data_IF_445514575541
#
_entry.id   IF_445514575541
#
_cell.length_a   1.000
_cell.length_b   1.000
_cell.length_c   1.000
_cell.angle_alpha   90.00
_cell.angle_beta   90.00
_cell.angle_gamma   90.00
#
_symmetry.space_group_name_H-M   'P 1'
#
loop_
_entity.id
_entity.type
_entity.pdbx_description
1 polymer ?
#
# COMPACT_ATOMS: atom_id res chain seq x y z
N UNK A 1 15.14 5.26 -3.23
CA UNK A 1 14.23 4.42 -3.19
C UNK A 1 14.47 3.82 -3.60
N UNK A 2 15.15 3.14 -4.71
CA UNK A 2 15.57 1.82 -5.44
C UNK A 2 16.20 0.64 -4.61
N UNK A 3 16.98 0.95 -3.95
CA UNK A 3 17.39 0.07 -2.63
C UNK A 3 15.78 -0.58 -1.24
N UNK A 4 15.52 0.12 -1.37
CA UNK A 4 14.12 -0.16 -0.70
C UNK A 4 12.84 -1.42 -1.36
N UNK A 5 13.22 -0.69 -2.83
CA UNK A 5 12.11 -2.00 -3.62
C UNK A 5 12.68 -3.03 -3.54
N UNK A 6 14.16 -3.10 -4.27
CA UNK A 6 14.84 -4.59 -4.47
C UNK A 6 14.90 -4.89 -2.93
N UNK A 7 14.81 -4.56 -1.69
CA UNK A 7 14.94 -4.87 -0.35
C UNK A 7 13.45 -5.28 -0.44
N UNK A 8 12.37 -4.47 -0.45
CA UNK A 8 11.02 -5.70 -0.08
C UNK A 8 10.68 -6.58 -1.28
N UNK A 9 10.91 -6.60 -2.58
CA UNK A 9 10.80 -7.97 -3.67
C UNK A 9 11.67 -9.04 -3.02
N UNK A 10 13.00 -8.80 -2.52
CA UNK A 10 13.85 -9.53 -1.60
C UNK A 10 12.92 -10.67 -0.53
N UNK A 11 12.74 -9.48 0.82
CA UNK A 11 12.06 -9.83 1.67
C UNK A 11 10.26 -10.58 1.33
N UNK A 12 9.64 -10.53 0.26
CA UNK A 12 8.70 -10.62 -0.06
C UNK A 12 8.66 -12.22 -0.38
N UNK A 13 9.95 -12.22 -1.27
CA UNK A 13 10.22 -13.70 -1.59
C UNK A 13 10.57 -14.82 -0.44
N UNK A 14 11.47 -14.19 0.29
CA UNK A 14 11.75 -14.83 2.21
C UNK A 14 10.74 -15.01 2.84
N UNK A 15 9.54 -13.67 2.74
CA UNK A 15 8.32 -14.05 4.03
C UNK A 15 7.60 -15.51 3.83
N UNK A 16 7.58 -15.58 2.56
CA UNK A 16 6.31 -17.15 2.30
C UNK A 16 7.35 -17.77 2.95
N UNK A 17 8.59 -18.20 2.70
CA UNK A 17 8.89 -19.33 2.57
C UNK A 17 9.05 -19.38 4.28
N UNK A 18 10.11 -18.01 5.08
CA UNK A 18 9.84 -18.06 6.68
C UNK A 18 8.56 -17.87 7.53
N UNK A 19 7.56 -17.80 7.28
CA UNK A 19 6.19 -17.74 7.85
C UNK A 19 5.78 -19.14 8.01
N UNK A 20 5.84 -19.71 6.44
CA UNK A 20 5.52 -21.44 6.37
C UNK A 20 6.53 -21.86 7.21
N UNK A 21 7.70 -22.24 7.60
CA UNK A 21 8.37 -23.17 8.29
C UNK A 21 9.08 -22.72 9.61
N UNK A 22 8.41 -21.35 9.97
CA UNK A 22 8.69 -20.88 11.50
C UNK A 22 7.46 -20.36 12.57
N UNK A 23 6.59 -19.91 11.59
CA UNK A 23 5.59 -18.95 11.67
C UNK A 23 5.50 -17.83 11.49
N UNK A 24 4.33 -16.62 11.42
CA UNK A 24 4.44 -15.60 11.36
C UNK A 24 5.28 -14.18 12.19
N UNK A 25 5.06 -15.23 13.66
CA UNK A 25 5.35 -14.22 14.67
C UNK A 25 6.21 -14.51 14.60
N UNK A 26 7.55 -15.46 14.90
CA UNK A 26 8.99 -15.39 14.86
C UNK A 26 9.25 -14.70 13.70
N UNK A 27 8.94 -14.55 12.71
CA UNK A 27 9.27 -13.82 11.42
C UNK A 27 8.86 -11.95 11.47
N UNK A 28 7.87 -11.63 12.51
CA UNK A 28 7.49 -10.57 13.04
C UNK A 28 8.56 -9.97 13.35
N UNK A 29 8.71 -10.84 14.58
CA UNK A 29 10.35 -10.42 15.60
C UNK A 29 11.56 -10.23 14.84
N UNK A 30 12.17 -10.67 13.76
CA UNK A 30 13.17 -10.52 12.99
C UNK A 30 13.22 -9.29 12.45
N UNK A 31 12.10 -9.72 11.32
CA UNK A 31 11.48 -7.86 10.90
C UNK A 31 11.33 -6.61 11.72
N UNK A 32 10.76 -6.93 12.89
CA UNK A 32 10.63 -5.27 13.78
C UNK A 32 12.26 -5.30 13.72
N UNK A 33 13.36 -6.17 13.71
CA UNK A 33 14.87 -5.38 14.10
C UNK A 33 15.24 -4.96 13.17
N UNK A 34 15.14 -5.41 11.63
CA UNK A 34 15.51 -5.58 9.93
C UNK A 34 15.58 -4.36 10.10
N UNK A 35 14.30 -3.53 9.79
CA UNK A 35 13.13 -2.71 9.36
C UNK A 35 13.82 -1.14 10.24
N UNK A 36 13.79 -1.66 11.00
CA UNK A 36 14.52 -0.28 12.11
C UNK A 36 16.10 -0.14 12.17
N UNK A 37 16.56 -1.27 12.03
CA UNK A 37 17.95 -1.21 11.46
C UNK A 37 18.17 -0.70 10.24
N UNK A 38 17.30 -0.85 8.78
CA UNK A 38 17.69 -0.08 8.38
C UNK A 38 17.60 1.32 7.90
N UNK A 39 16.10 1.52 8.80
CA UNK A 39 15.82 3.21 9.27
C UNK A 39 17.36 3.81 9.79
N UNK A 40 17.54 3.23 11.01
CA UNK A 40 18.85 4.08 11.46
C UNK A 40 19.82 4.20 10.61
N UNK A 41 20.58 3.01 9.75
CA UNK A 41 21.40 2.57 8.95
C UNK A 41 21.10 4.08 7.62
N UNK A 42 19.95 4.41 7.46
CA UNK A 42 19.70 5.55 6.62
C UNK A 42 20.24 7.28 7.05
N UNK A 43 19.90 6.97 8.46
CA UNK A 43 20.24 8.40 8.97
C UNK A 43 21.42 8.48 9.27
N UNK A 44 22.20 7.37 8.67
CA UNK A 44 23.86 7.84 9.19
C UNK A 44 24.83 7.50 7.92
N UNK A 45 23.73 7.24 6.81
CA UNK A 45 24.79 7.06 5.52
C UNK A 45 25.25 8.07 4.98
N UNK A 46 26.49 7.80 4.48
CA UNK A 46 27.73 9.36 4.41
C UNK A 46 27.85 9.05 2.55
N UNK A 47 27.29 8.41 1.93
CA UNK A 47 27.61 8.13 0.53
C UNK A 47 26.28 7.00 -0.18
N UNK A 48 26.21 7.16 -1.35
CA UNK A 48 25.05 6.52 -2.53
C UNK A 48 25.11 5.01 -1.92
N UNK A 49 26.27 4.27 -1.75
CA UNK A 49 26.11 2.57 -1.89
C UNK A 49 25.42 2.62 -0.29
N UNK A 50 26.17 3.38 0.86
CA UNK A 50 25.34 3.44 2.11
C UNK A 50 24.35 3.24 2.09
N UNK A 51 24.00 4.46 1.34
CA UNK A 51 22.08 4.86 1.24
C UNK A 51 21.25 3.39 0.32
N UNK A 52 22.36 3.07 -0.30
CA UNK A 52 21.43 1.98 -0.94
C UNK A 52 21.03 0.77 -0.08
N UNK A 53 22.16 0.42 0.43
CA UNK A 53 22.34 -0.57 1.34
C UNK A 53 21.39 -0.78 2.66
N UNK A 54 21.16 0.73 3.20
CA UNK A 54 20.47 0.79 3.94
C UNK A 54 19.27 0.84 3.77
N UNK A 55 18.46 0.88 2.93
CA UNK A 55 17.09 1.73 2.23
C UNK A 55 16.84 -0.25 1.93
N UNK A 56 17.89 -0.81 1.22
CA UNK A 56 18.03 -2.22 0.87
C UNK A 56 17.68 -2.84 2.69
N UNK A 57 18.27 -2.99 3.58
CA UNK A 57 17.65 -3.42 4.40
C UNK A 57 15.84 -3.29 5.41
N UNK A 58 16.02 -2.22 5.04
CA UNK A 58 14.80 -1.44 5.25
C UNK A 58 13.43 -2.08 4.72
N UNK A 59 13.71 -2.07 3.23
CA UNK A 59 12.95 -2.68 2.40
C UNK A 59 12.62 -4.39 3.13
N UNK A 60 13.87 -4.88 3.43
CA UNK A 60 13.63 -6.84 3.55
C UNK A 60 12.98 -6.50 4.49
N UNK A 61 13.12 -5.74 5.56
CA UNK A 61 12.68 -5.75 7.37
C UNK A 61 10.94 -5.29 6.92
N UNK A 62 10.58 -4.20 6.31
CA UNK A 62 9.43 -3.80 5.71
C UNK A 62 8.40 -5.19 5.14
N UNK A 63 8.99 -5.55 4.61
CA UNK A 63 8.09 -6.92 3.37
C UNK A 63 8.17 -8.10 4.41
N UNK A 64 8.52 -8.58 4.98
CA UNK A 64 8.64 -9.09 6.37
C UNK A 64 7.94 -8.88 7.32
N UNK A 65 7.64 -8.03 8.14
CA UNK A 65 6.74 -7.53 8.63
C UNK A 65 5.28 -7.27 8.13
N UNK A 66 4.99 -6.48 7.27
CA UNK A 66 3.67 -6.40 5.74
C UNK A 66 3.25 -7.67 5.56
N UNK A 67 3.78 -8.94 5.24
CA UNK A 67 3.21 -10.45 4.52
C UNK A 67 2.99 -11.36 6.18
N UNK A 68 3.48 -10.83 7.11
CA UNK A 68 3.69 -11.66 8.40
C UNK A 68 2.19 -10.90 8.75
N UNK A 69 1.94 -9.78 9.05
CA UNK A 69 0.78 -9.11 9.73
C UNK A 69 -0.33 -9.52 8.28
N UNK A 70 -0.32 -9.25 7.36
CA UNK A 70 -1.69 -9.84 6.47
C UNK A 70 -1.63 -11.33 6.82
N UNK A 71 -0.45 -12.14 7.13
CA UNK A 71 -1.09 -13.36 7.43
C UNK A 71 -1.78 -13.41 8.39
N UNK A 72 -1.42 -12.97 9.66
CA UNK A 72 -1.82 -13.10 11.44
C UNK A 72 -3.11 -12.35 11.07
N UNK A 73 -3.58 -11.28 10.36
CA UNK A 73 -5.16 -11.01 9.93
C UNK A 73 -6.00 -11.55 9.20
N UNK A 74 -5.54 -12.43 8.40
CA UNK A 74 -6.16 -13.51 7.70
C UNK A 74 -6.53 -14.65 8.80
N UNK A 75 -5.56 -15.45 9.69
CA UNK A 75 -5.93 -16.26 10.67
C UNK A 75 -6.43 -15.43 11.56
N UNK A 76 -6.42 -14.16 12.15
CA UNK A 76 -7.32 -13.94 13.29
C UNK A 76 -8.90 -13.98 12.46
N UNK A 77 -9.05 -13.69 11.48
CA UNK A 77 -10.61 -13.14 10.78
C UNK A 77 -10.98 -14.98 10.65
N UNK A 78 -10.21 -15.96 10.33
CA UNK A 78 -10.49 -17.25 10.15
C UNK A 78 -11.15 -17.63 11.62
N UNK A 79 -9.99 -17.07 12.70
CA UNK A 79 -10.70 -17.81 14.36
C UNK A 79 -11.70 -17.06 14.40
N UNK A 80 -12.11 -15.39 14.39
CA UNK A 80 -13.11 -14.81 14.85
C UNK A 80 -14.89 -14.94 14.17
N UNK A 81 -14.27 -15.74 12.80
CA UNK A 81 -15.36 -15.46 11.76
C UNK A 81 -15.74 -14.65 10.89
N UNK A 82 -14.83 -13.63 11.14
CA UNK A 82 -15.61 -11.94 10.77
C UNK A 82 -14.75 -11.44 10.00
N UNK A 83 -14.93 -10.08 9.48
CA UNK A 83 -13.63 -9.14 8.26
C UNK A 83 -13.75 -8.12 9.34
N UNK A 84 -11.73 -7.86 8.96
CA UNK A 84 -11.26 -7.09 9.71
C UNK A 84 -9.85 -6.49 8.97
N UNK A 85 -9.98 -7.07 7.57
CA UNK A 85 -8.75 -6.95 7.41
C UNK A 85 -8.69 -5.59 6.51
N UNK A 86 -9.51 -5.11 6.36
CA UNK A 86 -9.83 -3.67 6.08
C UNK A 86 -9.79 -2.56 6.89
N UNK A 87 -10.39 -3.16 8.32
CA UNK A 87 -10.16 -2.29 9.74
C UNK A 87 -8.57 -2.19 9.94
N UNK A 88 -7.95 -3.37 9.80
CA UNK A 88 -6.00 -3.39 9.77
C UNK A 88 -5.54 -2.59 9.08
N UNK A 89 -5.86 -2.47 7.70
CA UNK A 89 -5.66 -1.77 6.91
C UNK A 89 -5.96 0.21 7.02
N UNK A 90 -7.17 0.36 8.00
CA UNK A 90 -7.51 1.80 8.26
C UNK A 90 -6.61 2.02 9.44
N UNK A 91 -5.98 0.79 10.27
CA UNK A 91 -5.09 1.44 11.22
C UNK A 91 -3.66 1.71 10.69
N UNK A 92 -3.27 0.88 9.80
CA UNK A 92 -1.88 1.20 9.09
C UNK A 92 -2.37 2.94 8.15
N UNK A 93 -3.58 2.95 7.51
CA UNK A 93 -3.40 4.67 7.08
C UNK A 93 -3.40 5.94 7.92
N UNK A 94 -3.96 5.26 9.21
CA UNK A 94 -4.07 6.14 10.79
C UNK A 94 -2.57 6.52 11.11
N UNK A 95 -1.74 5.26 11.26
CA UNK A 95 -1.02 5.93 11.67
C UNK A 95 0.00 6.64 10.50
N UNK A 96 0.52 6.16 8.91
CA UNK A 96 0.61 7.52 8.24
C UNK A 96 0.23 8.46 8.31
N UNK A 97 -1.34 9.05 8.35
CA UNK A 97 -1.49 9.94 8.54
C UNK A 97 -0.96 10.76 9.86
N UNK A 98 -1.11 9.98 11.17
CA UNK A 98 -0.14 10.88 12.52
C UNK A 98 0.89 11.36 12.16
N UNK A 99 1.71 10.39 11.60
CA UNK A 99 2.92 10.30 11.53
C UNK A 99 3.21 11.62 10.48
N UNK A 100 2.26 11.89 9.08
CA UNK A 100 2.78 13.16 8.41
C UNK A 100 2.57 14.07 8.96
N UNK A 101 1.45 14.46 9.94
CA UNK A 101 1.35 15.49 11.13
C UNK A 101 2.00 15.53 12.01
N UNK A 102 2.75 15.11 12.74
CA UNK A 102 3.67 15.14 13.64
C UNK A 102 4.80 15.33 13.07
N UNK A 103 5.57 14.76 11.79
CA UNK A 103 6.45 15.26 10.97
C UNK A 103 6.55 16.51 10.32
N UNK A 104 5.63 16.68 9.94
CA UNK A 104 5.17 18.34 9.70
C UNK A 104 5.92 19.18 10.49
N UNK A 105 4.85 19.07 11.84
CA UNK A 105 5.58 20.03 13.13
C UNK A 105 6.72 19.84 13.23
N UNK A 106 7.29 18.63 13.06
CA UNK A 106 8.71 19.00 13.81
C UNK A 106 9.77 19.36 12.84
N UNK A 107 9.65 19.08 11.94
CA UNK A 107 10.53 19.58 10.33
C UNK A 107 11.60 20.50 10.70
N UNK A 108 11.31 21.78 11.16
CA UNK A 108 11.64 22.52 11.67
C UNK A 108 12.81 22.97 12.51
N UNK A 109 12.43 22.46 13.47
CA UNK A 109 13.25 22.14 14.68
C UNK A 109 14.19 20.88 15.32
N UNK A 110 13.85 19.61 14.75
CA UNK A 110 14.93 18.75 14.42
C UNK A 110 15.54 18.31 13.01
N UNK A 111 16.74 17.51 12.96
CA UNK A 111 17.57 17.53 11.71
C UNK A 111 16.98 16.20 11.15
N UNK A 112 16.74 15.52 10.33
CA UNK A 112 16.11 14.50 9.30
C UNK A 112 17.06 13.22 10.16
N UNK A 113 18.34 13.21 10.36
CA UNK A 113 19.12 12.57 10.75
C UNK A 113 18.48 12.33 12.40
N UNK A 114 18.50 12.61 13.08
CA UNK A 114 18.20 13.09 15.11
C UNK A 114 16.39 12.20 14.61
N UNK A 115 15.91 12.58 13.77
CA UNK A 115 14.44 12.13 13.55
C UNK A 115 14.61 10.95 13.41
N UNK A 116 14.91 10.51 12.30
CA UNK A 116 15.28 9.05 11.57
C UNK A 116 15.64 7.82 12.65
N UNK A 117 16.52 8.53 13.60
CA UNK A 117 17.30 7.88 14.86
C UNK A 117 15.94 7.52 16.06
N UNK A 118 15.85 8.56 16.39
CA UNK A 118 14.88 8.67 17.24
C UNK A 118 13.50 7.53 16.95
N UNK A 119 12.85 7.56 16.10
CA UNK A 119 12.02 6.94 14.97
C UNK A 119 12.15 5.53 15.05
N UNK A 120 13.33 5.09 14.56
CA UNK A 120 14.30 3.78 14.53
C UNK A 120 14.20 3.08 16.06
N UNK A 121 14.97 4.38 17.01
CA UNK A 121 14.84 3.56 18.54
C UNK A 121 13.59 3.51 18.81
N UNK A 122 12.56 4.07 18.45
CA UNK A 122 10.92 3.91 18.74
C UNK A 122 10.03 2.98 18.69
N UNK A 123 10.27 2.66 16.78
CA UNK A 123 9.84 1.66 16.30
C UNK A 123 10.54 0.44 16.59
N UNK A 124 11.46 0.44 17.28
CA UNK A 124 12.08 -1.00 17.34
C UNK A 124 11.33 -1.50 18.67
N UNK A 125 11.47 -0.46 19.68
CA UNK A 125 10.95 -0.92 21.04
C UNK A 125 9.10 -1.56 20.92
N UNK A 126 8.11 -0.16 20.20
CA UNK A 126 6.98 -0.67 19.73
C UNK A 126 6.85 -1.68 19.44
N UNK A 127 7.59 -2.72 18.28
CA UNK A 127 7.35 -3.39 17.41
C UNK A 127 7.82 -4.73 18.18
N UNK A 128 9.02 -4.98 18.79
CA UNK A 128 8.96 -5.87 19.86
C UNK A 128 7.94 -6.24 20.96
N UNK A 129 7.29 -5.05 21.46
CA UNK A 129 6.64 -5.11 22.20
C UNK A 129 5.10 -5.67 21.77
N UNK A 130 4.23 -5.33 20.64
CA UNK A 130 3.83 -5.35 20.33
C UNK A 130 4.08 -7.18 19.63
N UNK A 131 4.59 -7.46 19.09
CA UNK A 131 5.22 -9.05 18.33
C UNK A 131 4.45 -9.99 19.77
N UNK A 132 4.90 -9.53 20.86
CA UNK A 132 4.57 -10.59 22.19
C UNK A 132 2.92 -10.52 22.33
N UNK A 133 2.21 -9.57 21.63
CA UNK A 133 0.91 -9.81 21.55
C UNK A 133 0.02 -10.48 20.67
N UNK A 134 0.94 -11.05 19.52
CA UNK A 134 0.36 -11.42 18.09
C UNK A 134 0.21 -12.91 18.58
N UNK A 135 -0.43 -13.17 17.93
CA UNK A 135 -0.79 -14.93 17.67
C UNK A 135 0.04 -16.16 17.83
N UNK A 136 0.78 -16.30 18.63
CA UNK A 136 1.88 -17.41 19.15
C UNK A 136 1.69 -18.38 17.85
N UNK A 137 2.50 -18.92 17.07
CA UNK A 137 2.87 -20.27 16.12
C UNK A 137 2.27 -21.69 16.45
N UNK A 138 1.89 -21.66 17.51
CA UNK A 138 1.09 -22.57 17.74
C UNK A 138 -1.03 -22.58 17.11
N UNK A 139 -1.05 -21.33 16.99
CA UNK A 139 -2.57 -20.94 16.66
C UNK A 139 -2.85 -20.09 15.30
N UNK A 140 -1.45 -19.72 14.47
CA UNK A 140 -1.07 -19.48 13.53
C UNK A 140 -1.28 -20.23 12.02
N UNK A 141 -1.42 -21.83 12.44
CA UNK A 141 -2.03 -22.54 11.60
C UNK A 141 -0.97 -23.07 10.65
N UNK A 142 0.58 -22.60 10.39
CA UNK A 142 1.47 -22.94 9.76
C UNK A 142 1.60 -24.36 10.10
N UNK A 143 2.04 -24.80 8.55
CA UNK A 143 2.32 -26.68 8.74
C UNK A 143 3.50 -26.62 8.41
N UNK A 144 4.59 -25.70 8.67
CA UNK A 144 6.45 -26.56 9.00
C UNK A 144 6.66 -26.77 8.12
N UNK A 145 7.84 -27.47 8.06
CA UNK A 145 8.38 -28.35 6.19
C UNK A 145 7.13 -29.64 5.88
N UNK A 146 6.57 -29.85 6.30
CA UNK A 146 5.83 -31.17 5.83
C UNK A 146 5.48 -30.68 4.18
N UNK A 147 5.58 -30.90 3.26
CA UNK A 147 6.12 -31.20 1.89
C UNK A 147 4.20 -30.34 1.90
N UNK A 148 4.68 -29.43 0.86
CA UNK A 148 3.75 -29.02 -0.34
C UNK A 148 4.31 -27.88 -1.05
N UNK A 149 5.49 -28.70 -1.69
CA UNK A 149 5.81 -27.75 -2.80
C UNK A 149 4.91 -28.21 -3.76
N UNK A 150 3.65 -27.63 -4.17
CA UNK A 150 2.95 -27.50 -5.24
C UNK A 150 3.67 -26.44 -6.09
N UNK A 151 4.79 -26.38 -6.34
CA UNK A 151 5.26 -25.62 -7.14
C UNK A 151 4.49 -25.26 -8.20
N UNK A 152 3.70 -23.84 -7.63
CA UNK A 152 2.42 -23.88 -8.88
C UNK A 152 3.56 -22.76 -9.97
N UNK A 153 3.15 -23.39 -11.12
CA UNK A 153 3.46 -22.80 -13.11
C UNK A 153 3.61 -20.97 -12.42
N UNK A 154 4.54 -19.96 -12.57
CA UNK A 154 4.24 -18.73 -12.87
C UNK A 154 3.30 -18.48 -13.88
N UNK A 155 3.45 -19.13 -15.18
CA UNK A 155 2.48 -19.25 -16.51
C UNK A 155 1.60 -20.43 -16.69
N UNK A 156 0.79 -20.17 -17.25
CA UNK A 156 -0.72 -20.76 -17.49
C UNK A 156 -2.23 -20.65 -16.98
N UNK A 157 -2.88 -21.46 -17.98
CA UNK A 157 -4.54 -21.01 -17.78
C UNK A 157 -4.87 -21.19 -16.07
N UNK A 158 -4.41 -21.98 -15.60
CA UNK A 158 -4.65 -21.95 -13.81
C UNK A 158 -4.69 -20.75 -13.13
N UNK A 159 -3.23 -19.83 -13.44
CA UNK A 159 -2.93 -18.91 -12.76
C UNK A 159 -3.00 -17.61 -13.29
N UNK A 160 -3.84 -17.84 -14.41
CA UNK A 160 -4.30 -16.59 -15.35
C UNK A 160 -5.16 -15.90 -14.26
N UNK A 161 -5.93 -16.40 -13.34
CA UNK A 161 -6.62 -15.42 -12.35
C UNK A 161 -5.79 -14.81 -11.61
N UNK A 162 -5.00 -15.17 -11.01
CA UNK A 162 -4.30 -14.54 -9.77
C UNK A 162 -3.31 -13.00 -10.75
N UNK A 163 -2.86 -13.45 -11.80
CA UNK A 163 -1.96 -12.33 -12.49
C UNK A 163 -3.46 -11.30 -12.61
N UNK A 164 -4.56 -11.49 -13.41
CA UNK A 164 -5.63 -10.76 -13.23
C UNK A 164 -5.89 -9.65 -11.90
N UNK A 165 -5.69 -10.59 -10.78
CA UNK A 165 -6.35 -10.23 -9.84
C UNK A 165 -4.85 -9.26 -9.06
N UNK A 166 -3.60 -9.73 -9.32
CA UNK A 166 -2.46 -8.85 -9.07
C UNK A 166 -2.07 -7.70 -9.85
N UNK A 167 -2.46 -8.12 -11.09
CA UNK A 167 -2.00 -6.92 -11.74
C UNK A 167 -3.25 -5.32 -11.60
N UNK A 168 -4.44 -6.35 -11.00
CA UNK A 168 -5.53 -4.97 -10.62
C UNK A 168 -5.10 -4.40 -9.38
N UNK A 169 -4.78 -5.26 -8.18
CA UNK A 169 -4.29 -4.68 -7.02
C UNK A 169 -2.94 -3.96 -7.29
N UNK A 170 -2.18 -4.21 -8.07
CA UNK A 170 -0.89 -3.17 -8.73
C UNK A 170 -1.47 -2.28 -9.14
N UNK A 171 -2.58 -1.64 -10.33
CA UNK A 171 -3.09 -0.71 -10.94
C UNK A 171 -3.72 0.30 -9.64
N UNK A 172 -4.08 -0.67 -8.64
CA UNK A 172 -4.98 0.27 -7.35
C UNK A 172 -3.47 0.99 -6.35
N UNK A 173 -2.29 0.20 -6.03
CA UNK A 173 -1.42 0.60 -5.60
C UNK A 173 -1.01 1.92 -5.97
N UNK A 174 -0.56 2.22 -7.61
CA UNK A 174 -0.21 2.58 -8.37
C UNK A 174 -0.59 4.34 -7.75
N UNK A 175 -1.98 3.94 -7.68
CA UNK A 175 -2.73 5.49 -7.50
C UNK A 175 -2.49 5.83 -6.15
N UNK A 176 -2.38 5.04 -4.98
CA UNK A 176 -2.06 5.12 -3.95
C UNK A 176 -0.60 5.85 -3.84
N UNK A 177 0.37 4.96 -4.07
CA UNK A 177 1.62 5.46 -4.44
C UNK A 177 1.87 7.07 -4.65
N UNK A 178 1.24 7.15 -5.77
CA UNK A 178 1.38 8.74 -6.91
C UNK A 178 0.48 9.74 -5.95
N UNK A 179 -0.46 9.21 -5.00
CA UNK A 179 -1.57 10.19 -5.04
C UNK A 179 -0.65 10.79 -3.36
N UNK A 180 0.36 9.51 -2.69
CA UNK A 180 0.89 10.01 -1.38
C UNK A 180 2.43 10.77 -2.07
N UNK A 181 2.93 10.26 -2.99
CA UNK A 181 4.50 11.15 -3.25
C UNK A 181 4.04 12.28 -4.15
N UNK A 182 3.37 12.38 -4.97
CA UNK A 182 2.92 13.07 -6.13
C UNK A 182 2.00 14.68 -5.63
N UNK A 183 1.21 14.15 -4.46
CA UNK A 183 -0.20 15.41 -4.85
C UNK A 183 0.12 16.26 -4.06
N UNK A 184 0.93 16.56 -3.22
CA UNK A 184 1.85 17.59 -2.25
C UNK A 184 2.46 18.58 -2.96
N UNK A 185 3.46 17.68 -4.13
CA UNK A 185 4.47 18.37 -4.89
C UNK A 185 3.35 18.82 -6.65
N UNK A 186 2.16 18.21 -6.92
CA UNK A 186 1.36 18.97 -8.20
C UNK A 186 1.18 20.77 -7.26
N UNK A 187 0.35 19.90 -6.32
CA UNK A 187 0.27 21.69 -5.56
C UNK A 187 0.84 22.38 -5.58
N UNK A 188 1.85 22.39 -4.45
CA UNK A 188 3.39 23.57 -5.16
C UNK A 188 3.92 23.75 -6.49
N UNK A 189 4.07 22.75 -7.10
CA UNK A 189 4.83 22.73 -8.77
C UNK A 189 4.52 23.45 -9.76
N UNK A 190 3.18 23.01 -10.00
CA UNK A 190 1.93 23.41 -10.71
C UNK A 190 1.44 24.20 -10.49
N UNK A 191 0.40 23.93 -9.52
CA UNK A 191 -0.49 24.76 -9.04
C UNK A 191 -0.80 26.24 -8.26
N UNK A 192 0.92 26.30 -7.32
CA UNK A 192 1.67 27.94 -7.31
C UNK A 192 0.92 27.50 -5.64
N UNK A 193 0.89 26.40 -5.21
CA UNK A 193 -0.03 27.11 -3.49
C UNK A 193 1.20 26.75 -2.66
N UNK A 194 1.31 27.98 -1.74
CA UNK A 194 1.78 27.90 -0.61
C UNK A 194 1.95 26.32 0.47
N UNK A 195 3.25 26.81 1.59
CA UNK A 195 3.61 26.07 2.49
C UNK A 195 2.01 25.87 2.95
N UNK A 196 2.08 24.64 3.40
CA UNK A 196 1.17 23.74 4.33
C UNK A 196 -0.48 23.55 3.71
N UNK A 197 -0.66 24.92 2.42
CA UNK A 197 -2.03 24.31 1.71
C UNK A 197 -1.72 23.05 0.77
N UNK A 198 -0.64 23.12 0.07
CA UNK A 198 -0.22 22.27 -0.78
C UNK A 198 -0.34 20.81 0.02
N UNK A 199 -0.25 20.77 1.31
CA UNK A 199 -0.37 19.23 1.92
C UNK A 199 -1.86 18.64 2.33
N UNK A 200 -2.93 19.26 1.64
CA UNK A 200 -4.16 19.11 1.99
C UNK A 200 -4.53 18.49 0.56
N UNK A 201 -3.77 17.76 -0.51
CA UNK A 201 -3.60 16.93 -1.33
C UNK A 201 -3.56 15.37 -1.07
N UNK A 202 -2.55 15.54 -0.24
CA UNK A 202 -2.25 13.98 0.66
C UNK A 202 -3.65 13.86 2.26
N UNK A 203 -3.54 15.32 2.67
CA UNK A 203 -4.47 14.83 4.03
C UNK A 203 -6.03 14.60 3.70
N UNK A 204 -6.95 15.06 2.16
CA UNK A 204 -7.73 14.89 1.68
C UNK A 204 -7.76 13.29 1.48
N UNK A 205 -6.69 13.31 0.64
CA UNK A 205 -6.88 11.34 0.02
C UNK A 205 -6.54 10.35 1.44
N UNK A 206 -5.93 11.05 2.40
CA UNK A 206 -5.50 9.88 3.77
C UNK A 206 -6.59 9.87 4.31
N UNK A 207 -7.77 10.86 4.85
CA UNK A 207 -8.72 10.98 5.62
C UNK A 207 -9.86 10.45 4.87
N UNK A 208 -9.64 10.24 3.81
CA UNK A 208 -10.72 9.64 2.55
C UNK A 208 -10.83 8.12 2.76
N UNK A 209 -9.33 7.94 2.52
CA UNK A 209 -9.00 6.43 2.79
C UNK A 209 -9.11 5.77 3.71
N UNK A 210 -8.87 6.54 5.10
CA UNK A 210 -8.85 6.05 6.39
C UNK A 210 -10.56 5.47 6.46
N UNK A 211 -11.41 6.93 6.09
CA UNK A 211 -13.14 6.64 6.26
C UNK A 211 -13.03 5.22 5.49
N UNK A 212 -12.64 5.07 4.23
CA UNK A 212 -13.40 4.13 3.74
C UNK A 212 -12.69 2.58 3.68
N UNK A 213 -11.42 2.88 4.24
CA UNK A 213 -10.79 1.26 4.91
C UNK A 213 -11.60 1.01 6.11
N UNK A 214 -12.20 1.72 7.36
CA UNK A 214 -13.26 1.39 8.22
C UNK A 214 -14.23 1.14 8.05
N UNK A 215 -15.13 1.47 6.85
CA UNK A 215 -16.28 1.19 6.27
C UNK A 215 -16.24 -0.24 5.55
N UNK A 216 -15.27 -0.74 5.00
CA UNK A 216 -14.78 -1.13 3.80
C UNK A 216 -15.06 -2.84 4.12
N UNK A 217 -14.71 -3.43 5.37
CA UNK A 217 -15.33 -4.55 5.99
C UNK A 217 -16.84 -4.48 5.56
N UNK A 218 -17.47 -3.73 5.87
CA UNK A 218 -19.10 -3.44 6.13
C UNK A 218 -19.50 -3.13 4.44
N UNK A 219 -18.58 -2.49 3.75
CA UNK A 219 -19.03 -2.29 2.75
C UNK A 219 -18.74 -3.82 1.41
N UNK A 220 -17.65 -4.61 1.95
CA UNK A 220 -17.18 -5.47 0.98
C UNK A 220 -18.63 -6.86 1.43
N UNK A 221 -18.76 -7.25 2.65
CA UNK A 221 -20.03 -7.85 2.77
C UNK A 221 -21.38 -7.38 2.31
N UNK A 222 -21.18 -6.38 2.16
CA UNK A 222 -22.66 -5.84 1.46
C UNK A 222 -22.91 -5.71 -0.28
N UNK A 223 -21.84 -4.62 -1.16
CA UNK A 223 -22.02 -4.63 -2.25
C UNK A 223 -20.90 -6.11 -2.72
N UNK A 224 -20.44 -6.92 -2.16
CA UNK A 224 -18.84 -7.76 -2.23
C UNK A 224 -18.02 -7.13 -3.40
N UNK A 225 -17.09 -7.91 -3.33
CA UNK A 225 -15.97 -7.42 -4.00
C UNK A 225 -15.46 -6.88 -5.04
N UNK A 226 -15.86 -8.00 -5.70
CA UNK A 226 -16.05 -7.72 -7.60
C UNK A 226 -16.78 -5.79 -7.34
N UNK A 227 -17.97 -5.75 -6.96
CA UNK A 227 -19.19 -4.27 -7.45
C UNK A 227 -17.96 -3.49 -6.62
N UNK A 228 -17.29 -3.45 -5.39
CA UNK A 228 -16.78 -2.54 -4.94
C UNK A 228 -15.51 -1.68 -5.57
N UNK A 229 -14.64 -3.11 -5.49
CA UNK A 229 -13.29 -2.42 -6.85
C UNK A 229 -14.40 -1.79 -8.06
N UNK A 230 -14.77 -2.39 -8.76
CA UNK A 230 -15.76 -1.67 -10.20
C UNK A 230 -15.90 -0.32 -9.84
N UNK A 231 -16.97 -0.32 -8.93
CA UNK A 231 -16.99 0.99 -8.44
C UNK A 231 -16.03 2.27 -7.93
N UNK A 232 -15.15 1.71 -6.66
CA UNK A 232 -13.88 2.67 -6.52
C UNK A 232 -13.09 3.02 -7.46
N UNK A 233 -12.77 2.13 -8.85
CA UNK A 233 -12.06 1.94 -9.64
C UNK A 233 -12.67 3.39 -10.39
N UNK A 234 -13.93 3.15 -11.20
CA UNK A 234 -14.34 4.28 -11.97
C UNK A 234 -14.59 5.11 -11.86
N UNK A 235 -15.39 5.80 -10.65
CA UNK A 235 -16.19 6.73 -9.56
C UNK A 235 -14.53 7.10 -9.26
N UNK A 236 -13.53 6.50 -8.38
CA UNK A 236 -12.88 7.27 -7.62
C UNK A 236 -11.82 7.38 -8.91
N UNK A 237 -11.22 6.69 -9.82
CA UNK A 237 -10.61 7.54 -11.18
C UNK A 237 -10.46 8.14 -11.63
N UNK A 238 -12.36 8.76 -12.52
CA UNK A 238 -12.50 9.21 -13.21
C UNK A 238 -12.98 10.53 -12.39
N UNK A 239 -13.45 10.76 -11.08
CA UNK A 239 -13.80 11.70 -10.55
C UNK A 239 -12.48 12.43 -10.11
N UNK A 240 -11.37 11.72 -9.88
CA UNK A 240 -9.39 12.14 -9.63
C UNK A 240 -9.04 13.21 -10.96
N UNK A 241 -9.56 11.89 -11.93
CA UNK A 241 -8.86 12.93 -12.97
C UNK A 241 -9.72 13.79 -14.07
N UNK A 242 -10.86 13.94 -13.79
CA UNK A 242 -11.79 15.23 -14.12
C UNK A 242 -11.25 16.11 -13.26
N UNK A 243 -11.31 16.37 -12.01
CA UNK A 243 -10.74 17.08 -11.13
C UNK A 243 -9.41 17.95 -11.01
N UNK A 244 -8.66 16.82 -11.56
CA UNK A 244 -7.59 17.59 -11.89
C UNK A 244 -7.24 18.07 -13.03
N UNK A 245 -7.94 17.39 -14.33
CA UNK A 245 -8.09 18.40 -15.57
C UNK A 245 -8.92 19.70 -15.85
N UNK A 246 -9.48 20.05 -14.44
CA UNK A 246 -10.37 21.28 -14.24
C UNK A 246 -9.40 22.06 -12.94
N UNK A 247 -9.29 21.58 -12.25
CA UNK A 247 -8.31 22.47 -11.51
C UNK A 247 -7.05 23.01 -11.74
N UNK A 248 -6.22 22.10 -12.20
CA UNK A 248 -4.64 22.61 -12.34
C UNK A 248 -5.02 23.58 -13.17
N UNK A 249 -5.60 23.94 -14.98
CA UNK A 249 -5.69 25.14 -15.38
C UNK A 249 -6.57 26.32 -14.75
N UNK A 250 -7.48 25.95 -13.93
CA UNK A 250 -8.30 26.79 -13.54
C UNK A 250 -6.96 27.85 -12.25
N UNK A 251 -6.25 26.84 -11.52
CA UNK A 251 -4.95 27.24 -10.46
C UNK A 251 -4.46 29.02 -10.54
N UNK A 252 -4.23 29.35 -11.76
CA UNK A 252 -4.07 30.38 -11.63
C UNK A 252 -5.29 31.81 -11.89
N UNK A 253 -6.24 31.48 -12.11
CA UNK A 253 -7.73 32.61 -12.28
C UNK A 253 -8.47 32.05 -10.84
N UNK A 254 -8.43 31.18 -10.54
CA UNK A 254 -9.56 30.66 -8.98
C UNK A 254 -8.92 30.04 -8.43
N UNK A 255 -8.15 30.38 -7.99
CA UNK A 255 -7.24 29.46 -6.91
C UNK A 255 -7.88 28.66 -5.76
N UNK A 256 -8.96 29.22 -4.99
CA UNK A 256 -9.67 28.74 -4.13
C UNK A 256 -10.82 27.63 -4.95
N UNK A 257 -11.00 27.81 -5.76
CA UNK A 257 -12.18 26.84 -6.72
C UNK A 257 -11.20 25.67 -7.13
N UNK A 258 -10.30 25.94 -7.33
CA UNK A 258 -9.14 25.36 -7.85
C UNK A 258 -8.62 23.82 -6.92
N UNK A 259 -8.48 24.75 -5.64
CA UNK A 259 -8.22 23.95 -4.76
C UNK A 259 -9.05 22.99 -3.80
N UNK A 260 -10.43 23.78 -3.87
CA UNK A 260 -11.77 22.82 -3.28
C UNK A 260 -12.07 21.44 -4.41
N UNK A 261 -11.98 21.92 -6.04
CA UNK A 261 -11.79 20.74 -7.32
C UNK A 261 -11.09 19.44 -7.11
N UNK A 262 -9.36 20.40 -6.92
CA UNK A 262 -8.27 18.86 -6.98
C UNK A 262 -8.56 18.19 -5.69
N UNK A 263 -8.60 18.69 -4.53
CA UNK A 263 -9.13 17.77 -3.33
C UNK A 263 -10.22 17.19 -3.22
N UNK A 264 -11.57 17.32 -3.83
CA UNK A 264 -12.25 16.32 -4.23
C UNK A 264 -11.84 15.15 -5.08
N UNK A 265 -11.08 15.41 -6.09
CA UNK A 265 -10.40 13.93 -6.85
C UNK A 265 -9.62 13.32 -5.90
N UNK A 266 -8.87 14.02 -5.26
CA UNK A 266 -8.27 13.50 -4.11
C UNK A 266 -9.13 12.13 -3.11
N UNK A 267 -10.19 12.61 -2.36
CA UNK A 267 -11.36 12.53 -1.83
C UNK A 267 -11.36 11.01 -2.21
N UNK A 268 -12.03 11.35 -3.65
CA UNK A 268 -12.69 10.21 -4.44
C UNK A 268 -11.92 8.97 -4.65
N UNK A 269 -10.02 9.39 -4.88
CA UNK A 269 -9.10 8.57 -5.11
C UNK A 269 -9.35 7.46 -3.64
N UNK A 270 -9.08 8.10 -2.38
CA UNK A 270 -8.83 8.14 -1.26
C UNK A 270 -10.30 6.70 -0.62
N UNK A 271 -11.18 7.23 -1.02
CA UNK A 271 -12.42 7.06 -0.78
C UNK A 271 -12.75 5.43 -2.15
N UNK A 272 -12.18 5.18 -3.51
CA UNK A 272 -12.06 4.14 -4.12
C UNK A 272 -11.26 3.16 -3.71
N UNK A 273 -9.99 3.69 -3.56
CA UNK A 273 -8.48 2.54 -3.31
C UNK A 273 -8.76 2.11 -1.66
N UNK A 274 -9.38 3.04 -1.02
CA UNK A 274 -8.90 2.05 0.46
C UNK A 274 -9.09 0.86 0.62
N UNK A 275 -10.76 0.27 -0.24
CA UNK A 275 -10.85 -1.17 0.21
C UNK A 275 -10.22 -2.18 -1.08
N UNK A 276 -9.85 -1.75 -1.68
CA UNK A 276 -9.56 -2.60 -3.28
C UNK A 276 -8.20 -3.84 -2.67
N UNK A 277 -7.21 -3.17 -1.44
CA UNK A 277 -6.08 -4.09 -0.82
C UNK A 277 -7.03 -5.84 -0.36
N UNK A 278 -7.83 -5.78 0.48
CA UNK A 278 -8.65 -6.64 1.20
C UNK A 278 -9.61 -7.53 0.22
N UNK A 279 -10.10 -6.16 -1.00
CA UNK A 279 -10.89 -7.13 -1.99
C UNK A 279 -9.95 -8.07 -2.82
N UNK A 280 -8.84 -7.82 -3.37
CA UNK A 280 -8.04 -8.40 -4.40
C UNK A 280 -7.54 -10.27 -3.35
N UNK A 281 -7.27 -9.55 -2.28
CA UNK A 281 -6.78 -10.99 -1.26
C UNK A 281 -7.75 -11.38 -0.91
N UNK A 282 -9.12 -11.03 -0.70
CA UNK A 282 -10.29 -12.39 -0.69
C UNK A 282 -10.62 -12.48 -1.88
N UNK A 283 -10.62 -12.03 -3.18
CA UNK A 283 -10.45 -12.26 -4.26
C UNK A 283 -9.64 -13.80 -4.57
N UNK A 284 -8.23 -13.69 -4.41
CA UNK A 284 -7.20 -14.33 -4.44
C UNK A 284 -7.78 -16.14 -3.67
N UNK A 285 -7.81 -16.14 -2.45
CA UNK A 285 -8.33 -16.83 -1.74
C UNK A 285 -9.17 -18.01 -2.31
N UNK A 286 -10.31 -17.41 -3.01
CA UNK A 286 -11.11 -17.83 -3.89
C UNK A 286 -11.41 -18.39 -5.58
N UNK A 287 -9.57 -18.63 -5.71
CA UNK A 287 -9.08 -19.15 -6.80
C UNK A 287 -9.44 -20.45 -6.54
N UNK A 288 -10.27 -21.50 -7.54
CA UNK A 288 -10.07 -23.11 -7.11
C UNK A 288 -8.79 -23.29 -7.70
N UNK A 289 -8.40 -24.69 -7.05
CA UNK A 289 -7.17 -25.41 -6.99
C UNK A 289 -5.69 -24.82 -6.77
N UNK A 290 -5.95 -23.90 -6.31
CA UNK A 290 -4.91 -23.10 -5.56
C UNK A 290 -4.69 -22.65 -4.25
N UNK A 291 -3.92 -23.05 -3.39
CA UNK A 291 -3.70 -22.78 -1.82
C UNK A 291 -4.15 -21.51 -1.82
N UNK A 292 -4.64 -21.11 -0.54
CA UNK A 292 -5.19 -19.62 -0.50
C UNK A 292 -3.72 -18.66 0.14
N UNK A 293 -2.78 -19.52 0.45
CA UNK A 293 -1.48 -18.72 1.24
C UNK A 293 -0.65 -18.48 0.09
N UNK A 294 -0.55 -19.27 -1.53
CA UNK A 294 0.17 -18.99 -1.99
C UNK A 294 -0.92 -18.18 -2.94
N UNK A 295 -1.97 -18.17 -2.98
CA UNK A 295 -2.35 -16.97 -3.94
C UNK A 295 -2.63 -15.78 -3.47
N UNK A 296 -2.60 -15.58 -2.28
CA UNK A 296 -2.35 -14.36 -1.56
C UNK A 296 -0.75 -13.50 -1.48
N UNK A 297 0.11 -14.35 -1.30
CA UNK A 297 1.52 -13.96 -1.41
C UNK A 297 1.85 -13.53 -2.79
N UNK A 298 1.37 -14.57 -4.17
CA UNK A 298 1.45 -14.25 -5.49
C UNK A 298 0.98 -12.70 -5.83
N UNK A 299 -0.54 -12.56 -5.50
CA UNK A 299 -1.03 -11.14 -5.72
C UNK A 299 -0.66 -10.37 -4.80
N UNK A 300 -0.24 -10.29 -3.49
CA UNK A 300 0.74 -9.08 -2.47
C UNK A 300 1.60 -8.68 -2.83
N UNK A 301 2.82 -9.85 -3.93
CA UNK A 301 3.69 -9.09 -4.49
C UNK A 301 3.44 -8.39 -5.81
N UNK A 302 2.84 -9.08 -6.61
CA UNK A 302 2.24 -8.10 -7.26
C UNK A 302 2.08 -6.86 -7.20
N UNK A 303 0.96 -6.52 -6.29
CA UNK A 303 0.16 -5.47 -5.80
C UNK A 303 1.29 -4.52 -5.71
N UNK A 304 2.27 -5.17 -4.42
CA UNK A 304 2.93 -4.05 -3.70
C UNK A 304 3.74 -3.43 -4.93
N UNK A 305 4.78 -4.08 -6.02
CA UNK A 305 5.54 -3.64 -7.01
C UNK A 305 4.55 -2.31 -7.84
N UNK A 306 3.26 -2.25 -7.72
CA UNK A 306 2.64 -0.70 -7.91
C UNK A 306 2.99 -0.01 -7.03
N UNK A 307 2.92 -0.58 -5.97
CA UNK A 307 3.04 1.05 -5.03
C UNK A 307 4.50 1.82 -5.04
N UNK A 308 5.62 0.81 -5.31
CA UNK A 308 7.11 1.49 -5.51
C UNK A 308 7.55 1.36 -6.73
N UNK A 309 7.11 1.29 -8.12
CA UNK A 309 7.36 1.38 -9.05
C UNK A 309 6.29 1.97 -9.83
N UNK A 310 5.03 2.65 -9.37
CA UNK A 310 4.20 3.30 -9.53
C UNK A 310 4.51 4.84 -9.36
N UNK A 311 4.97 5.54 -8.22
CA UNK A 311 5.51 6.76 -8.40
C UNK A 311 7.03 6.80 -9.09
N UNK A 312 7.59 5.91 -9.45
CA UNK A 312 8.70 6.36 -10.10
C UNK A 312 8.23 6.28 -11.82
N UNK A 313 7.51 5.64 -12.31
CA UNK A 313 6.82 5.74 -13.54
C UNK A 313 6.39 7.10 -13.87
N UNK A 314 5.51 7.82 -12.83
CA UNK A 314 4.90 8.70 -12.78
C UNK A 314 5.82 10.09 -12.89
N UNK A 315 6.94 9.99 -11.75
CA UNK A 315 8.35 10.96 -12.18
C UNK A 315 8.83 10.92 -13.60
N UNK A 316 8.95 9.46 -14.02
CA UNK A 316 10.10 9.65 -15.29
C UNK A 316 8.42 10.13 -16.18
N UNK A 317 7.52 9.77 -16.94
CA UNK A 317 6.90 10.90 -17.50
C UNK A 317 6.73 12.33 -17.10
N UNK A 318 6.99 12.76 -15.75
CA UNK A 318 6.91 14.41 -15.52
C UNK A 318 8.00 14.77 -16.21
N UNK A 319 9.01 14.35 -15.65
CA UNK A 319 10.35 14.55 -16.81
C UNK A 319 10.38 15.29 -18.21
N UNK A 320 9.50 14.33 -19.10
CA UNK A 320 9.58 14.67 -19.99
C UNK A 320 7.95 15.54 -20.59
N UNK A 321 7.36 15.51 -19.81
CA UNK A 321 6.06 16.35 -19.28
C UNK A 321 5.85 17.33 -18.97
N UNK A 322 4.99 16.99 -17.87
CA UNK A 322 4.46 18.08 -16.75
C UNK A 322 4.04 16.51 -15.79
N UNK A 323 3.80 17.20 -14.36
CA UNK A 323 3.29 16.42 -12.94
C UNK A 323 2.53 15.99 -13.26
N UNK A 324 1.48 17.22 -13.96
CA UNK A 324 -0.64 17.05 -14.18
C UNK A 324 -0.26 16.00 -15.38
N UNK A 325 0.48 15.59 -16.13
CA UNK A 325 0.26 14.64 -17.77
C UNK A 325 0.82 13.36 -16.67
N UNK A 326 1.79 13.34 -15.77
CA UNK A 326 2.25 12.22 -15.28
C UNK A 326 1.60 11.45 -13.89
N UNK A 327 0.55 12.20 -13.58
CA UNK A 327 -0.73 11.86 -13.04
C UNK A 327 -1.50 11.36 -13.73
N UNK A 328 -2.00 11.74 -14.62
CA UNK A 328 -3.15 10.86 -15.84
C UNK A 328 -2.44 9.38 -15.88
N UNK A 329 -1.48 8.98 -15.18
CA UNK A 329 -1.02 7.63 -15.16
C UNK A 329 -1.85 6.68 -13.91
N UNK A 330 -1.65 7.19 -12.59
CA UNK A 330 -2.16 6.54 -11.72
C UNK A 330 -3.21 6.65 -11.88
N UNK A 331 -4.32 7.61 -12.61
CA UNK A 331 -5.61 8.05 -12.80
C UNK A 331 -5.97 6.47 -13.96
N UNK A 332 -5.48 6.41 -14.46
CA UNK A 332 -5.91 5.38 -15.67
C UNK A 332 -5.81 3.64 -14.93
N UNK A 333 -4.90 4.14 -14.14
CA UNK A 333 -4.38 2.79 -13.22
C UNK A 333 -5.52 2.29 -12.70
N UNK A 334 -6.07 3.28 -11.81
CA UNK A 334 -6.91 3.11 -11.08
C UNK A 334 -8.58 2.28 -11.85
N UNK A 335 -8.51 3.18 -12.80
CA UNK A 335 -10.04 3.18 -13.83
C UNK A 335 -9.48 1.71 -14.20
N UNK A 336 -8.41 1.30 -14.60
CA UNK A 336 -7.65 -0.06 -15.17
C UNK A 336 -8.16 -1.04 -13.83
N UNK A 337 -8.01 -0.86 -12.60
CA UNK A 337 -8.21 -1.99 -11.41
C UNK A 337 -9.82 -1.77 -11.60
N UNK A 338 -10.80 -0.99 -11.74
CA UNK A 338 -12.03 -1.04 -11.70
C UNK A 338 -12.58 -2.30 -12.98
N UNK A 339 -11.73 -1.97 -14.08
CA UNK A 339 -12.00 -3.03 -15.05
C UNK A 339 -11.38 -4.30 -15.02
N UNK A 340 -10.12 -4.54 -14.11
CA UNK A 340 -10.20 -5.88 -13.97
C UNK A 340 -11.12 -6.44 -12.97
N UNK A 341 -11.82 -6.10 -12.05
CA UNK A 341 -12.28 -5.99 -11.23
C UNK A 341 -13.25 -7.45 -11.63
N UNK A 342 -13.37 -7.54 -13.12
CA UNK A 342 -14.42 -8.73 -13.69
C UNK A 342 -13.33 -10.02 -13.56
N UNK A 343 -12.62 -9.87 -13.38
CA UNK A 343 -11.65 -11.54 -12.53
C UNK A 343 -11.82 -11.59 -11.32
N UNK A 344 -12.56 -10.81 -10.73
CA UNK A 344 -13.00 -11.00 -9.10
C UNK A 344 -14.27 -11.80 -9.69
N UNK A 345 -14.43 -13.13 -9.36
CA UNK A 345 -15.34 -14.30 -9.57
C UNK A 345 -16.37 -14.06 -8.62
N UNK A 346 -17.51 -13.33 -8.62
CA UNK A 346 -18.64 -13.06 -7.71
C UNK A 346 -19.04 -14.44 -7.66
N UNK A 347 -19.03 -14.98 -6.30
CA UNK A 347 -19.70 -16.42 -6.18
C UNK A 347 -21.55 -15.73 -5.79
N UNK A 348 -22.30 -15.36 -7.05
CA UNK A 348 -23.44 -15.38 -6.66
C UNK A 348 -24.01 -16.54 -6.51
N UNK A 349 -24.87 -16.42 -5.14
CA UNK A 349 -25.56 -16.87 -4.57
C UNK A 349 -26.05 -18.33 -5.40
#
# INVERSE_FOLDING_TARGET
>A
MIGSTFGSIAGAQLAGRFIHTYGSQRVIFVGSVIMPAGLAGMALATNAVALFLTLFTMGVGYALLDMSYNFQGTVVEKILGRRYMSSFHAMWSTGAFITTVIGGAITRHVSPQVNLLVIAAVCLIAYLISATFLLPPELDGHKGDAEHEAKIPLFGKNVMPLWLLGVGLLASLVGEGAASDWGAILLRDEMGYEKGVYASAFASFALAMIVSRFLGDRALDYFGPARLVKLGGYFGGSIWGIAMAIAVPLSSSHSLTALIIVNIGFVAAGLGIGPMFPAFILAATKVPGIAPAVAISRVGVIGIAGFFFGPTITGVISQYTSLSIGMMYPVAMLILSGYLSRGIKSSKA
#
